data_IF_608958999180
#
_entry.id   IF_608958999180
#
_cell.length_a   1.000
_cell.length_b   1.000
_cell.length_c   1.000
_cell.angle_alpha   90.00
_cell.angle_beta   90.00
_cell.angle_gamma   90.00
#
_symmetry.space_group_name_H-M   'P 1'
#
loop_
_entity.id
_entity.type
_entity.pdbx_description
1 polymer ?
#
# COMPACT_ATOMS: atom_id res chain seq x y z
N UNK A 1 27.21 4.04 5.51
CA UNK A 1 26.02 3.91 4.78
C UNK A 1 25.46 3.36 3.89
N UNK A 2 25.98 3.33 2.66
CA UNK A 2 25.57 2.34 1.52
C UNK A 2 25.64 0.77 1.27
N UNK A 3 26.36 0.66 2.31
CA UNK A 3 26.64 -1.11 2.75
C UNK A 3 25.22 -1.54 3.23
N UNK A 4 24.58 -0.81 4.18
CA UNK A 4 23.13 -1.75 4.98
C UNK A 4 22.26 -1.52 4.00
N UNK A 5 22.06 -0.59 3.61
CA UNK A 5 20.94 -0.63 2.45
C UNK A 5 20.96 -2.10 1.24
N UNK A 6 22.36 -2.19 0.79
CA UNK A 6 22.43 -3.56 -0.42
C UNK A 6 22.02 -4.61 0.92
N UNK A 7 22.71 -4.65 1.58
CA UNK A 7 22.09 -5.98 2.92
C UNK A 7 21.36 -5.92 3.26
N UNK A 8 20.00 -5.13 3.56
CA UNK A 8 19.13 -4.67 3.80
C UNK A 8 18.19 -5.39 2.52
N UNK A 9 18.09 -4.82 1.49
CA UNK A 9 17.86 -5.44 -0.52
C UNK A 9 18.00 -6.48 -0.38
N UNK A 10 19.39 -7.21 -0.04
CA UNK A 10 19.58 -8.71 -0.24
C UNK A 10 19.25 -9.60 0.69
N UNK A 11 18.88 -8.90 1.72
CA UNK A 11 17.99 -9.77 2.83
C UNK A 11 16.55 -10.00 2.29
N UNK A 12 16.02 -8.94 1.59
CA UNK A 12 15.03 -8.76 1.27
C UNK A 12 14.40 -9.92 0.27
N UNK A 13 15.46 -9.94 -0.86
CA UNK A 13 15.65 -10.48 -2.28
C UNK A 13 15.83 -12.03 -1.43
N UNK A 14 16.48 -12.37 -0.80
CA UNK A 14 16.68 -13.77 -0.15
C UNK A 14 15.67 -14.03 0.58
N UNK A 15 14.67 -13.18 1.03
CA UNK A 15 13.63 -13.52 1.67
C UNK A 15 12.38 -13.79 0.65
N UNK A 16 12.49 -13.71 -0.72
CA UNK A 16 12.12 -13.74 -1.51
C UNK A 16 12.46 -15.03 -2.03
N UNK A 17 13.44 -15.05 -2.28
CA UNK A 17 14.31 -16.51 -3.54
C UNK A 17 13.79 -17.50 -2.89
N UNK A 18 13.43 -18.28 -1.61
CA UNK A 18 13.48 -19.53 -0.96
C UNK A 18 12.13 -20.54 -0.93
N UNK A 19 11.28 -19.89 -2.04
CA UNK A 19 9.60 -20.41 -1.84
C UNK A 19 9.38 -20.84 -2.75
N UNK A 20 9.21 -22.01 -2.94
CA UNK A 20 8.45 -22.96 -4.24
C UNK A 20 7.17 -23.23 -3.64
N UNK A 21 6.36 -22.25 -4.49
CA UNK A 21 4.89 -21.89 -4.29
C UNK A 21 4.02 -22.87 -4.91
N UNK A 22 4.57 -23.36 -6.47
CA UNK A 22 4.21 -23.83 -7.76
C UNK A 22 3.61 -25.58 -6.83
N UNK A 23 4.64 -25.79 -6.02
CA UNK A 23 4.33 -27.49 -5.59
C UNK A 23 3.49 -27.71 -4.61
N UNK A 24 2.27 -28.37 -4.69
CA UNK A 24 1.28 -28.52 -3.63
C UNK A 24 1.78 -29.20 -2.48
N UNK A 25 2.67 -29.90 -2.83
CA UNK A 25 2.83 -30.80 -1.88
C UNK A 25 4.50 -30.71 -1.10
N UNK A 26 4.90 -29.54 -1.47
CA UNK A 26 6.24 -29.21 -0.92
C UNK A 26 6.40 -27.47 -0.61
N UNK A 27 5.46 -27.04 0.44
CA UNK A 27 5.32 -25.56 0.22
C UNK A 27 6.18 -25.10 1.89
N UNK A 28 7.29 -24.92 1.25
CA UNK A 28 8.07 -24.75 2.86
C UNK A 28 8.36 -22.97 3.02
N UNK A 29 8.99 -22.77 3.96
CA UNK A 29 9.76 -21.02 3.78
C UNK A 29 9.03 -20.14 4.73
N UNK A 30 9.70 -19.37 5.36
CA UNK A 30 9.05 -18.61 6.05
C UNK A 30 7.49 -17.73 5.35
N UNK A 31 7.82 -17.13 4.55
CA UNK A 31 6.87 -16.57 3.65
C UNK A 31 5.46 -17.51 3.72
N UNK A 32 5.73 -18.37 3.60
CA UNK A 32 4.30 -19.36 3.39
C UNK A 32 3.94 -19.97 4.90
N UNK A 33 4.85 -19.65 5.97
CA UNK A 33 4.39 -20.29 7.51
C UNK A 33 3.49 -19.06 7.80
N UNK A 34 4.37 -17.77 7.88
CA UNK A 34 3.82 -16.39 8.27
C UNK A 34 2.97 -15.91 7.60
N UNK A 35 2.28 -15.93 6.54
CA UNK A 35 1.92 -15.49 5.52
C UNK A 35 0.58 -16.18 4.80
N UNK A 36 1.07 -16.80 3.81
CA UNK A 36 0.23 -17.98 2.79
C UNK A 36 -0.68 -19.12 3.88
N UNK A 37 0.06 -19.76 4.57
CA UNK A 37 -1.15 -20.64 5.18
C UNK A 37 -1.61 -20.21 6.69
N UNK A 38 -1.36 -19.29 7.14
CA UNK A 38 -2.51 -18.33 7.64
C UNK A 38 -3.61 -17.92 7.20
N UNK A 39 -3.65 -17.15 5.87
CA UNK A 39 -4.62 -16.45 5.40
C UNK A 39 -5.42 -17.49 4.50
N UNK A 40 -4.72 -18.88 4.17
CA UNK A 40 -5.18 -19.81 3.39
C UNK A 40 -6.32 -21.20 4.32
N UNK A 41 -5.75 -21.49 5.37
CA UNK A 41 -6.43 -21.72 6.62
C UNK A 41 -7.33 -20.75 6.99
N UNK A 42 -7.47 -19.66 7.31
CA UNK A 42 -8.45 -18.75 6.97
C UNK A 42 -9.59 -18.41 6.75
N UNK A 43 -8.95 -19.14 5.38
CA UNK A 43 -10.27 -18.72 4.15
C UNK A 43 -11.00 -19.81 3.80
N UNK A 44 -10.05 -20.70 4.14
CA UNK A 44 -11.14 -22.40 4.52
C UNK A 44 -11.61 -22.76 5.45
N UNK A 45 -11.46 -22.32 6.86
CA UNK A 45 -12.55 -21.65 7.78
C UNK A 45 -13.40 -21.27 7.95
N UNK A 46 -12.97 -20.06 7.43
CA UNK A 46 -14.24 -18.93 7.26
C UNK A 46 -15.05 -19.74 5.88
N UNK A 47 -15.10 -20.19 4.57
CA UNK A 47 -15.37 -20.78 3.58
C UNK A 47 -16.65 -21.82 3.98
N UNK A 48 -16.04 -22.72 5.24
CA UNK A 48 -16.72 -23.84 5.45
C UNK A 48 -18.24 -23.00 6.76
N UNK A 49 -17.37 -22.38 7.44
CA UNK A 49 -18.51 -21.34 8.40
C UNK A 49 -19.67 -20.87 7.65
N UNK A 50 -19.55 -20.18 6.16
CA UNK A 50 -20.15 -19.17 5.88
C UNK A 50 -21.24 -20.08 4.76
N UNK A 51 -21.29 -21.41 5.03
CA UNK A 51 -21.88 -22.15 3.79
C UNK A 51 -21.10 -22.53 2.32
N UNK A 52 -19.92 -22.80 2.48
CA UNK A 52 -18.87 -22.58 1.57
C UNK A 52 -18.97 -21.00 0.80
N UNK A 53 -19.81 -19.93 1.28
CA UNK A 53 -19.49 -18.93 0.31
C UNK A 53 -17.74 -18.03 0.29
N UNK A 54 -17.07 -18.43 -0.47
CA UNK A 54 -15.66 -18.32 -0.66
C UNK A 54 -15.11 -16.99 -0.86
N UNK A 55 -16.52 -16.08 -1.66
CA UNK A 55 -16.47 -14.81 -2.04
C UNK A 55 -16.69 -14.14 -0.63
N UNK A 56 -17.86 -14.26 0.33
CA UNK A 56 -17.70 -13.18 1.58
C UNK A 56 -17.25 -13.91 2.52
N UNK A 57 -16.02 -14.99 2.38
CA UNK A 57 -15.09 -15.36 2.96
C UNK A 57 -13.79 -14.49 2.81
N UNK A 58 -12.89 -13.86 1.88
CA UNK A 58 -12.25 -12.73 1.06
C UNK A 58 -13.00 -11.48 1.67
N UNK A 59 -14.18 -11.38 1.27
CA UNK A 59 -14.83 -9.90 1.80
C UNK A 59 -14.59 -9.64 3.75
N UNK A 60 -14.62 -10.54 3.98
CA UNK A 60 -14.86 -10.25 5.60
C UNK A 60 -12.99 -10.62 5.82
N UNK A 61 -11.89 -11.51 5.36
CA UNK A 61 -10.98 -11.21 5.74
C UNK A 61 -10.46 -10.07 5.28
N UNK A 62 -10.39 -8.92 4.36
CA UNK A 62 -10.02 -7.92 3.61
C UNK A 62 -10.42 -7.17 4.49
N UNK A 63 -11.58 -6.77 5.04
CA UNK A 63 -12.39 -5.72 6.54
C UNK A 63 -11.37 -6.44 7.68
N UNK A 64 -11.68 -7.28 7.72
CA UNK A 64 -10.62 -7.58 9.38
C UNK A 64 -9.08 -7.25 9.40
N UNK A 65 -8.72 -7.42 8.05
CA UNK A 65 -7.36 -6.68 8.12
C UNK A 65 -6.79 -5.18 8.10
N UNK A 66 -8.04 -4.66 7.14
CA UNK A 66 -8.06 -3.19 7.05
C UNK A 66 -8.15 -2.81 8.51
N UNK A 67 -9.78 -3.19 8.98
CA UNK A 67 -9.98 -2.90 10.53
C UNK A 67 -8.76 -2.76 11.42
N UNK A 68 -7.95 -3.61 11.50
CA UNK A 68 -6.85 -3.98 12.16
C UNK A 68 -5.86 -2.68 12.07
N UNK A 69 -5.88 -2.65 10.22
CA UNK A 69 -4.59 -1.53 10.11
C UNK A 69 -5.01 -0.05 10.03
N UNK A 70 -5.80 0.24 10.01
CA UNK A 70 -6.90 1.34 9.81
C UNK A 70 -6.44 2.37 10.93
N UNK A 71 -6.20 2.22 12.34
CA UNK A 71 -5.71 3.19 13.07
C UNK A 71 -4.27 3.38 12.89
N UNK A 72 -3.64 2.61 12.75
CA UNK A 72 -2.16 2.77 11.99
C UNK A 72 -1.84 3.69 10.76
N UNK A 73 -2.71 3.36 10.12
CA UNK A 73 -2.63 4.20 8.79
C UNK A 73 -3.26 5.28 8.90
N UNK A 74 -4.24 6.03 9.60
CA UNK A 74 -4.85 7.29 10.19
C UNK A 74 -3.76 8.23 11.28
N UNK A 75 -3.29 7.65 11.58
CA UNK A 75 -1.90 8.07 12.47
C UNK A 75 -1.05 8.09 11.53
N UNK A 76 -0.34 7.42 10.79
CA UNK A 76 0.88 7.48 10.01
C UNK A 76 -0.23 8.75 8.32
N UNK A 77 -1.19 9.10 8.40
CA UNK A 77 -1.40 9.85 6.95
C UNK A 77 -1.17 11.34 8.29
N UNK A 78 -2.00 11.55 9.24
CA UNK A 78 -2.02 12.33 10.22
C UNK A 78 -0.57 13.16 10.58
N UNK A 79 0.72 12.34 10.77
CA UNK A 79 1.69 12.60 10.32
C UNK A 79 2.65 12.91 9.61
N UNK A 80 1.99 12.84 8.41
CA UNK A 80 2.37 12.98 7.37
C UNK A 80 1.97 14.53 7.12
N UNK A 81 0.52 14.63 7.32
CA UNK A 81 -0.15 15.73 7.04
C UNK A 81 0.48 17.09 7.65
N UNK A 82 0.92 16.54 9.21
CA UNK A 82 1.89 17.79 10.08
C UNK A 82 3.10 17.93 9.39
N UNK A 83 4.02 16.94 8.77
CA UNK A 83 4.67 17.13 8.12
C UNK A 83 5.11 17.83 7.24
N UNK A 84 4.29 17.91 6.22
CA UNK A 84 3.86 18.14 5.18
C UNK A 84 3.40 19.77 5.69
N UNK A 85 3.02 20.42 6.10
CA UNK A 85 2.45 21.70 6.53
C UNK A 85 3.80 22.45 7.56
N UNK A 86 4.53 21.64 7.97
CA UNK A 86 5.73 22.10 8.00
C UNK A 86 7.21 22.19 7.21
N UNK A 87 6.95 21.19 6.61
CA UNK A 87 8.21 22.01 5.37
C UNK A 87 7.54 22.82 4.60
N UNK A 88 6.33 22.85 4.29
CA UNK A 88 5.51 24.13 3.20
C UNK A 88 6.11 25.36 3.93
N UNK A 89 6.07 25.71 5.11
CA UNK A 89 6.45 26.51 5.89
C UNK A 89 8.17 26.98 6.08
N UNK A 90 8.74 25.83 6.14
CA UNK A 90 10.12 25.86 5.97
C UNK A 90 10.97 25.83 4.30
N UNK A 91 9.83 26.14 3.11
CA UNK A 91 10.20 26.11 2.25
C UNK A 91 11.09 27.41 1.90
N UNK A 92 10.54 28.29 2.14
CA UNK A 92 11.41 29.64 1.71
C UNK A 92 12.90 29.54 2.57
N UNK A 93 13.03 28.92 3.37
CA UNK A 93 14.75 28.26 3.86
C UNK A 93 15.56 27.22 2.92
N UNK A 94 14.36 26.56 3.14
CA UNK A 94 15.00 25.13 1.96
C UNK A 94 15.22 25.54 0.64
N UNK A 95 14.51 26.15 -0.11
CA UNK A 95 15.02 26.51 -1.44
C UNK A 95 16.43 26.94 -1.43
N UNK A 96 16.90 27.96 -1.04
CA UNK A 96 18.32 28.83 -1.06
C UNK A 96 19.47 27.10 -0.65
N UNK A 97 19.01 26.47 0.49
CA UNK A 97 20.02 25.50 0.38
C UNK A 97 20.22 24.30 -0.91
N UNK A 98 18.81 24.29 -1.56
CA UNK A 98 19.07 22.99 -2.26
C UNK A 98 19.22 24.08 -3.74
N UNK A 99 19.54 24.81 -3.99
CA UNK A 99 19.66 25.61 -5.06
C UNK A 99 21.34 25.39 -5.21
N UNK A 100 22.21 25.91 -3.75
CA UNK A 100 23.69 25.71 -3.32
C UNK A 100 23.53 23.73 -3.49
N UNK A 101 22.70 22.88 -3.17
CA UNK A 101 23.03 21.63 -3.73
C UNK A 101 23.14 21.16 -5.40
N UNK A 102 22.68 21.99 -5.84
CA UNK A 102 22.32 21.87 -7.33
C UNK A 102 23.62 22.78 -8.31
N UNK A 103 24.11 23.73 -7.91
CA UNK A 103 25.17 24.32 -8.41
C UNK A 103 26.27 24.05 -7.84
N UNK A 104 26.63 23.30 -6.68
CA UNK A 104 27.78 22.77 -6.26
C UNK A 104 28.54 21.91 -7.06
N UNK A 105 30.05 22.79 -7.66
CA UNK A 105 30.51 22.27 -8.42
C UNK A 105 31.76 20.82 -7.99
N UNK A 106 32.07 20.93 -6.45
CA UNK A 106 32.96 19.93 -5.81
C UNK A 106 31.70 19.05 -4.60
N UNK A 107 32.12 17.46 -4.83
CA UNK A 107 31.40 16.79 -4.15
C UNK A 107 31.45 17.28 -2.62
N UNK A 108 32.66 18.59 -1.72
CA UNK A 108 32.78 18.94 -1.13
C UNK A 108 31.63 19.87 -0.57
N UNK A 109 31.25 20.87 -1.91
CA UNK A 109 30.33 22.01 -1.47
C UNK A 109 28.73 21.19 -1.59
N UNK A 110 29.01 20.41 -1.88
CA UNK A 110 27.71 18.96 -1.76
C UNK A 110 27.59 18.31 -0.87
N UNK A 111 28.63 18.55 0.09
CA UNK A 111 28.22 17.52 1.52
C UNK A 111 28.28 18.41 2.32
N UNK A 112 28.59 20.04 2.08
CA UNK A 112 28.35 20.77 3.24
C UNK A 112 26.71 21.50 2.91
N UNK A 113 26.31 21.89 1.94
CA UNK A 113 25.17 21.94 1.54
C UNK A 113 23.38 20.74 1.79
N UNK A 114 24.63 19.63 2.18
CA UNK A 114 23.48 18.59 2.51
C UNK A 114 23.48 18.51 4.01
N UNK A 115 24.77 18.91 4.74
CA UNK A 115 24.72 19.16 6.52
C UNK A 115 23.80 20.33 6.42
N UNK A 116 24.39 21.37 6.27
CA UNK A 116 23.05 22.80 5.98
C UNK A 116 21.41 21.95 6.37
N UNK A 117 20.99 21.43 5.41
CA UNK A 117 19.65 21.29 5.14
C UNK A 117 19.48 19.80 6.36
N UNK A 118 20.61 19.44 6.74
CA UNK A 118 20.18 18.48 7.70
C UNK A 118 20.08 18.86 8.54
N UNK A 119 20.30 19.79 8.95
CA UNK A 119 20.92 20.84 10.43
C UNK A 119 19.37 21.59 10.60
N UNK A 120 19.06 21.79 9.29
CA UNK A 120 17.88 22.91 9.42
C UNK A 120 16.63 22.04 10.01
N UNK A 121 16.40 20.51 9.48
CA UNK A 121 15.68 19.80 9.39
C UNK A 121 15.33 19.31 11.13
N UNK A 122 17.02 19.37 11.80
CA UNK A 122 16.64 18.96 12.98
C UNK A 122 16.33 20.18 14.08
N UNK A 123 16.48 21.44 14.06
CA UNK A 123 16.75 22.32 14.30
C UNK A 123 14.80 22.98 14.40
N UNK A 124 14.13 22.58 13.49
CA UNK A 124 12.73 22.15 13.41
C UNK A 124 11.85 20.65 13.67
N UNK A 125 12.62 20.07 14.14
CA UNK A 125 12.39 18.53 14.53
C UNK A 125 11.72 17.96 13.33
N UNK A 126 11.90 18.02 12.20
CA UNK A 126 11.75 17.41 11.39
C UNK A 126 12.68 16.03 10.84
N UNK A 127 11.90 15.24 10.88
CA UNK A 127 12.58 14.12 10.96
C UNK A 127 12.62 13.38 9.24
N UNK A 128 13.45 13.28 8.64
CA UNK A 128 13.70 13.01 7.24
C UNK A 128 13.04 11.51 6.65
N UNK A 129 13.42 10.71 8.24
CA UNK A 129 12.31 9.34 7.98
C UNK A 129 10.83 9.56 8.25
N UNK A 130 10.08 10.59 8.66
CA UNK A 130 8.83 10.60 8.53
C UNK A 130 8.59 10.73 7.41
N UNK A 131 9.32 11.16 6.18
CA UNK A 131 8.94 11.07 4.76
C UNK A 131 8.45 9.49 4.49
N UNK A 132 10.14 8.94 4.85
CA UNK A 132 10.19 7.24 4.28
C UNK A 132 9.07 6.76 5.12
N UNK A 133 8.42 6.85 6.29
CA UNK A 133 7.62 6.07 6.53
C UNK A 133 5.76 5.96 5.49
N UNK A 134 6.00 7.18 4.92
CA UNK A 134 4.46 7.13 3.34
C UNK A 134 4.82 5.98 2.70
N UNK A 135 5.92 4.98 2.56
CA UNK A 135 5.99 3.82 2.19
C UNK A 135 5.49 2.76 3.09
N UNK A 136 5.23 2.87 4.43
CA UNK A 136 4.79 1.60 5.40
C UNK A 136 3.53 0.93 4.73
N UNK A 137 2.56 1.91 4.61
CA UNK A 137 1.75 1.23 3.79
C UNK A 137 1.60 -0.05 2.69
N UNK A 138 2.87 0.49 1.65
CA UNK A 138 2.94 -0.32 0.84
C UNK A 138 3.41 -1.69 1.40
N UNK A 139 4.65 -1.82 2.36
CA UNK A 139 5.47 -2.40 2.69
C UNK A 139 4.89 -3.32 3.08
N UNK A 140 3.53 -3.10 3.92
CA UNK A 140 2.80 -4.00 5.10
C UNK A 140 1.69 -4.75 3.92
N UNK A 141 1.07 -3.94 2.85
CA UNK A 141 0.66 -4.66 2.02
C UNK A 141 0.74 -5.46 0.63
N UNK A 142 1.91 -5.13 0.49
CA UNK A 142 3.05 -6.18 -0.26
C UNK A 142 2.74 -7.71 0.00
N UNK A 143 3.34 -7.78 1.39
CA UNK A 143 2.82 -9.62 2.13
C UNK A 143 1.54 -10.18 2.21
N UNK A 144 0.43 -8.81 2.38
CA UNK A 144 -0.63 -9.57 2.39
C UNK A 144 -1.33 -9.68 0.72
N UNK A 145 -1.08 -8.93 0.11
CA UNK A 145 -1.45 -9.09 -1.52
C UNK A 145 -0.91 -10.48 -1.73
N UNK A 146 0.57 -10.77 -1.66
CA UNK A 146 0.68 -12.20 -1.79
C UNK A 146 0.49 -12.72 -1.67
N UNK A 147 0.19 -12.96 -0.16
CA UNK A 147 -0.05 -14.23 0.61
C UNK A 147 -1.72 -15.02 -0.03
N UNK A 148 -2.87 -13.51 -0.01
CA UNK A 148 -3.86 -13.72 -0.54
C UNK A 148 -3.61 -14.39 -2.37
N UNK A 149 -2.90 -13.37 -3.04
CA UNK A 149 -2.36 -14.04 -4.49
C UNK A 149 -1.63 -15.52 -4.27
N UNK A 150 -1.01 -16.10 -3.53
CA UNK A 150 -0.80 -17.06 -3.13
C UNK A 150 -1.79 -18.43 -3.29
N UNK A 151 -2.52 -18.09 -2.24
CA UNK A 151 -3.64 -18.89 -1.68
C UNK A 151 -4.98 -18.92 -2.52
N UNK A 152 -5.39 -17.79 -3.44
CA UNK A 152 -5.79 -17.83 -4.65
C UNK A 152 -5.64 -18.83 -5.96
N UNK A 153 -4.35 -18.61 -6.20
CA UNK A 153 -3.46 -19.45 -7.51
C UNK A 153 -3.37 -20.65 -7.19
N UNK A 154 -2.95 -20.68 -6.00
CA UNK A 154 -2.76 -22.28 -5.65
C UNK A 154 -3.30 -22.82 -4.84
N UNK A 155 -4.65 -22.98 -4.46
CA UNK A 155 -5.36 -23.34 -3.22
C UNK A 155 -4.55 -24.72 -2.95
N UNK A 156 -4.75 -24.61 -1.52
CA UNK A 156 -4.64 -25.78 -0.87
C UNK A 156 -6.00 -26.61 -0.90
N UNK A 157 -6.60 -26.64 -0.26
CA UNK A 157 -7.94 -27.18 -0.24
C UNK A 157 -8.91 -26.99 -1.14
N UNK A 158 -9.40 -28.14 -2.08
CA UNK A 158 -10.50 -28.24 -2.74
C UNK A 158 -11.74 -27.10 -2.46
N UNK A 159 -11.53 -26.62 -1.67
CA UNK A 159 -12.88 -25.74 -1.30
C UNK A 159 -13.16 -24.48 -2.20
N UNK A 160 -12.58 -23.70 -2.12
CA UNK A 160 -12.91 -22.46 -3.08
C UNK A 160 -13.03 -22.98 -4.91
N UNK A 161 -12.50 -24.06 -5.25
CA UNK A 161 -12.49 -24.51 -6.56
C UNK A 161 -13.47 -25.64 -6.12
N UNK A 162 -14.35 -26.48 -5.32
CA UNK A 162 -15.91 -26.68 -5.56
C UNK A 162 -16.88 -25.85 -5.48
N UNK A 163 -16.26 -24.58 -5.00
CA UNK A 163 -17.54 -24.08 -4.68
C UNK A 163 -17.35 -22.80 -5.41
N UNK A 164 -16.84 -22.04 -6.53
CA UNK A 164 -16.22 -21.00 -6.95
C UNK A 164 -17.19 -19.99 -7.32
N UNK A 165 -18.57 -20.28 -7.00
CA UNK A 165 -19.38 -18.99 -7.26
C UNK A 165 -19.53 -18.36 -6.30
N UNK A 166 -19.42 -16.59 -6.76
CA UNK A 166 -20.17 -15.71 -5.80
C UNK A 166 -20.56 -14.54 -6.81
N UNK A 167 -22.06 -14.42 -6.08
CA UNK A 167 -22.79 -13.92 -7.10
C UNK A 167 -23.15 -13.93 -8.25
N UNK A 168 -22.42 -13.36 -8.82
CA UNK A 168 -22.82 -13.49 -11.23
C UNK A 168 -21.45 -14.43 -10.96
N UNK A 169 -20.14 -14.36 -10.31
CA UNK A 169 -19.16 -14.46 -11.70
C UNK A 169 -18.02 -15.77 -10.61
N UNK A 170 -17.19 -15.79 -11.21
CA UNK A 170 -16.75 -17.39 -10.80
C UNK A 170 -15.37 -17.06 -10.15
N UNK A 171 -14.89 -16.99 -8.64
CA UNK A 171 -13.89 -16.74 -8.29
C UNK A 171 -12.63 -17.26 -8.58
N UNK A 172 -12.36 -18.36 -9.27
CA UNK A 172 -10.86 -19.18 -9.79
C UNK A 172 -11.00 -19.30 -11.14
N UNK A 173 -11.52 -18.16 -12.07
CA UNK A 173 -11.58 -17.43 -13.44
C UNK A 173 -11.72 -16.12 -13.68
N UNK A 174 -10.90 -15.36 -14.41
CA UNK A 174 -10.96 -13.81 -14.99
C UNK A 174 -12.26 -13.85 -15.32
N UNK A 175 -12.86 -12.62 -14.67
CA UNK A 175 -14.12 -12.04 -15.05
C UNK A 175 -13.84 -10.22 -15.22
N UNK A 176 -14.45 -10.10 -16.72
CA UNK A 176 -13.84 -8.58 -16.63
C UNK A 176 -15.01 -7.48 -16.18
N UNK A 177 -16.40 -8.12 -15.96
CA UNK A 177 -16.99 -6.87 -14.87
C UNK A 177 -16.45 -6.95 -13.52
N UNK A 178 -16.14 -7.75 -13.08
CA UNK A 178 -15.69 -7.43 -11.60
C UNK A 178 -14.20 -6.30 -11.81
N UNK A 179 -13.31 -7.09 -12.67
CA UNK A 179 -12.01 -6.31 -13.05
C UNK A 179 -12.11 -4.92 -13.16
N UNK A 180 -13.16 -4.16 -14.26
CA UNK A 180 -13.55 -3.08 -14.62
C UNK A 180 -14.07 -2.25 -13.32
N UNK A 181 -14.54 -2.31 -12.53
CA UNK A 181 -15.38 -2.39 -10.93
C UNK A 181 -14.46 -2.21 -9.99
N UNK A 182 -13.29 -2.81 -10.13
CA UNK A 182 -12.18 -2.67 -8.99
C UNK A 182 -11.47 -1.58 -9.47
N UNK A 183 -11.03 -1.88 -11.05
CA UNK A 183 -10.14 -0.49 -11.88
C UNK A 183 -10.57 0.67 -11.35
N UNK A 184 -12.00 0.62 -11.47
CA UNK A 184 -12.89 2.26 -11.30
C UNK A 184 -13.02 2.76 -10.12
N UNK A 185 -13.12 1.47 -9.34
CA UNK A 185 -12.65 2.16 -7.45
C UNK A 185 -11.31 2.50 -6.88
N UNK A 186 -10.28 1.95 -8.00
CA UNK A 186 -9.08 2.65 -7.58
C UNK A 186 -8.75 3.47 -8.53
N UNK A 187 -9.68 4.12 -9.44
CA UNK A 187 -9.42 5.52 -9.91
C UNK A 187 -10.06 6.67 -9.13
N UNK A 188 -11.31 5.93 -9.03
CA UNK A 188 -12.35 7.15 -7.66
C UNK A 188 -11.75 7.13 -6.33
N UNK A 189 -10.59 6.02 -5.94
CA UNK A 189 -9.40 6.15 -4.57
C UNK A 189 -8.27 7.08 -4.46
N UNK A 190 -7.75 6.65 -6.00
CA UNK A 190 -6.53 7.88 -6.44
C UNK A 190 -6.79 8.89 -6.45
N UNK A 191 -8.07 9.32 -7.13
CA UNK A 191 -8.16 10.47 -7.39
C UNK A 191 -8.63 11.38 -6.02
N UNK A 192 -8.96 10.62 -4.82
CA UNK A 192 -9.74 11.00 -3.81
C UNK A 192 -8.01 11.55 -2.81
N UNK A 193 -7.30 10.47 -3.42
CA UNK A 193 -5.73 10.65 -2.85
C UNK A 193 -4.69 11.41 -3.34
N UNK A 194 -5.27 11.94 -4.65
CA UNK A 194 -3.87 13.05 -5.35
C UNK A 194 -4.51 14.27 -5.21
N UNK A 195 -5.84 14.30 -4.63
CA UNK A 195 -6.27 15.93 -4.36
C UNK A 195 -6.27 16.12 -2.83
N UNK A 196 -5.73 15.42 -2.00
CA UNK A 196 -5.07 15.73 -0.42
C UNK A 196 -3.74 15.90 -0.38
N UNK A 197 -2.88 15.36 -1.24
CA UNK A 197 -1.70 15.82 -1.63
C UNK A 197 -1.05 17.23 -1.59
N UNK A 198 0.20 18.14 -1.16
CA UNK A 198 0.51 19.35 -0.97
C UNK A 198 0.77 19.17 -2.57
N UNK A 199 0.65 20.79 -3.12
CA UNK A 199 0.74 21.22 -4.75
C UNK A 199 2.17 20.83 -5.27
N UNK A 200 2.99 20.53 -4.23
CA UNK A 200 4.46 19.95 -4.90
C UNK A 200 4.69 18.35 -5.11
N UNK A 201 3.95 17.86 -4.84
CA UNK A 201 3.44 16.59 -5.12
C UNK A 201 2.12 15.84 -5.85
N UNK A 202 1.68 17.01 -6.21
CA UNK A 202 0.23 17.00 -6.65
C UNK A 202 0.54 16.27 -8.49
N UNK A 203 1.66 16.90 -8.57
CA UNK A 203 1.27 15.94 -10.36
C UNK A 203 1.86 14.58 -10.09
N UNK A 204 2.41 14.35 -9.07
CA UNK A 204 3.01 12.63 -8.91
C UNK A 204 1.00 12.10 -8.75
N UNK A 205 0.66 12.64 -8.16
CA UNK A 205 -0.40 12.21 -7.46
C UNK A 205 -1.08 12.02 -8.76
N UNK A 206 -1.29 13.22 -9.93
CA UNK A 206 -2.34 13.04 -11.34
C UNK A 206 -1.64 11.83 -12.33
N UNK A 207 -0.02 11.39 -11.92
CA UNK A 207 0.25 10.27 -13.05
C UNK A 207 -0.13 9.02 -11.93
N UNK A 208 -0.29 9.03 -10.72
CA UNK A 208 -0.39 7.72 -10.18
C UNK A 208 -1.97 7.12 -10.42
N UNK A 209 -2.79 8.68 -10.28
CA UNK A 209 -4.45 8.32 -11.10
C UNK A 209 -4.83 7.72 -11.97
N UNK A 210 -3.96 7.44 -12.73
CA UNK A 210 -3.77 6.82 -14.06
C UNK A 210 -2.83 5.84 -14.25
N UNK A 211 -2.18 5.73 -13.55
CA UNK A 211 -1.09 4.15 -14.10
C UNK A 211 -1.77 3.31 -12.86
N UNK A 212 -2.36 3.97 -12.14
CA UNK A 212 -2.25 2.99 -11.12
C UNK A 212 -4.19 2.03 -11.24
N UNK A 213 -4.98 2.72 -11.56
CA UNK A 213 -6.27 1.56 -12.07
C UNK A 213 -5.54 1.00 -13.29
N UNK A 214 -4.74 1.76 -14.55
CA UNK A 214 -4.00 0.93 -15.31
C UNK A 214 -3.88 -0.32 -15.03
N UNK A 215 -2.99 -0.66 -14.27
CA UNK A 215 -1.99 -1.37 -13.57
C UNK A 215 -2.81 -2.33 -13.45
N UNK A 216 -4.08 -2.16 -12.19
CA UNK A 216 -4.94 -2.81 -11.53
C UNK A 216 -6.10 -3.89 -12.32
N UNK A 217 -6.11 -3.17 -13.63
CA UNK A 217 -6.82 -3.49 -14.79
C UNK A 217 -6.41 -4.56 -15.30
N UNK A 218 -5.41 -4.58 -15.73
CA UNK A 218 -4.38 -5.03 -17.01
C UNK A 218 -4.37 -6.36 -15.91
N UNK A 219 -3.83 -6.50 -14.66
CA UNK A 219 -3.48 -7.71 -13.71
C UNK A 219 -4.52 -8.43 -13.45
N UNK A 220 -6.19 -7.37 -13.46
CA UNK A 220 -7.04 -7.81 -13.00
C UNK A 220 -8.02 -9.02 -14.18
N UNK A 221 -7.29 -8.14 -15.46
CA UNK A 221 -8.02 -9.03 -16.89
C UNK A 221 -7.20 -10.68 -16.85
N UNK A 222 -6.29 -10.68 -16.02
CA UNK A 222 -5.31 -12.49 -16.25
C UNK A 222 -5.09 -13.03 -15.23
N UNK A 223 -6.04 -12.54 -14.06
CA UNK A 223 -5.79 -13.05 -12.82
C UNK A 223 -7.35 -13.57 -12.50
N UNK A 224 -7.75 -14.40 -11.25
CA UNK A 224 -8.65 -14.42 -11.24
C UNK A 224 -9.34 -13.81 -10.23
N UNK A 225 -10.67 -13.81 -10.68
CA UNK A 225 -11.61 -12.77 -10.15
C UNK A 225 -12.24 -12.26 -8.78
N UNK A 226 -11.18 -13.53 -7.60
CA UNK A 226 -11.49 -13.36 -6.49
C UNK A 226 -10.48 -12.19 -5.74
N UNK A 227 -8.95 -12.10 -6.61
CA UNK A 227 -8.24 -11.05 -6.64
C UNK A 227 -8.87 -9.43 -6.86
N UNK A 228 -9.90 -9.65 -8.40
CA UNK A 228 -10.29 -8.39 -8.71
C UNK A 228 -11.63 -7.86 -6.77
N UNK A 229 -12.24 -8.84 -6.53
CA UNK A 229 -13.04 -8.88 -5.54
C UNK A 229 -11.92 -7.99 -4.23
N UNK A 230 -10.76 -8.92 -4.09
CA UNK A 230 -9.98 -8.35 -3.36
C UNK A 230 -10.07 -6.91 -3.12
N UNK A 231 -9.33 -6.71 -4.83
CA UNK A 231 -9.08 -5.00 -4.75
C UNK A 231 -10.72 -4.28 -4.74
N UNK A 232 -11.34 -4.42 -5.40
CA UNK A 232 -12.80 -3.63 -4.91
C UNK A 232 -13.12 -3.42 -3.78
N UNK A 233 -13.35 -4.49 -2.12
CA UNK A 233 -13.12 -4.01 -1.32
C UNK A 233 -12.29 -3.28 -0.62
N UNK A 234 -11.08 -3.53 -1.16
CA UNK A 234 -9.95 -3.02 -0.83
C UNK A 234 -9.72 -1.47 -0.95
N UNK A 235 -10.09 -1.10 -2.00
CA UNK A 235 -10.31 0.57 -2.43
C UNK A 235 -11.45 1.10 -2.24
N UNK A 236 -12.81 0.38 -1.91
CA UNK A 236 -13.80 0.88 -1.00
C UNK A 236 -13.28 1.25 0.39
N UNK A 237 -12.75 0.70 1.18
CA UNK A 237 -12.05 1.06 2.53
C UNK A 237 -10.90 2.10 2.33
N UNK A 238 -10.15 1.69 1.36
CA UNK A 238 -8.87 2.80 1.33
C UNK A 238 -9.67 4.71 1.01
N UNK A 239 -11.30 4.35 -0.09
CA UNK A 239 -11.82 5.59 -0.27
C UNK A 239 -12.37 5.69 1.24
N UNK A 240 -13.31 5.08 1.74
CA UNK A 240 -13.59 5.47 3.15
C UNK A 240 -12.43 5.63 4.43
N UNK A 241 -11.09 5.41 4.23
CA UNK A 241 -10.14 5.97 5.07
C UNK A 241 -9.43 7.24 4.44
N UNK A 242 -9.32 7.31 3.54
CA UNK A 242 -9.34 8.61 2.84
C UNK A 242 -10.55 10.09 2.74
N UNK A 243 -11.91 9.46 3.20
CA UNK A 243 -12.67 10.15 4.11
C UNK A 243 -12.46 10.83 5.45
N UNK A 244 -12.16 9.67 6.22
CA UNK A 244 -11.95 9.97 7.60
C UNK A 244 -10.84 10.76 8.05
N UNK A 245 -9.50 10.40 6.84
CA UNK A 245 -8.36 11.01 7.38
C UNK A 245 -8.28 12.81 6.93
N UNK A 246 -9.47 12.97 5.59
CA UNK A 246 -9.48 14.15 5.51
C UNK A 246 -10.29 15.34 6.68
N UNK A 247 -11.21 14.64 7.25
CA UNK A 247 -12.05 15.16 8.32
C UNK A 247 -10.86 15.54 9.23
N UNK A 248 -10.03 14.87 9.71
CA UNK A 248 -9.24 15.24 10.96
C UNK A 248 -8.04 16.05 10.30
N UNK A 249 -7.77 15.96 9.00
CA UNK A 249 -6.18 17.11 8.72
C UNK A 249 -7.03 18.49 8.63
N UNK A 250 -8.40 18.48 8.39
CA UNK A 250 -9.01 19.77 8.40
C UNK A 250 -8.86 20.31 9.42
N UNK A 251 -9.40 19.65 10.71
CA UNK A 251 -9.30 20.10 12.09
C UNK A 251 -8.27 20.73 11.91
N UNK A 252 -6.68 20.06 12.18
CA UNK A 252 -5.79 20.91 12.11
C UNK A 252 -5.30 21.81 11.96
N UNK A 253 -6.09 22.05 10.00
CA UNK A 253 -5.31 22.82 9.65
C UNK A 253 -6.00 24.55 10.40
N UNK A 254 -7.43 24.17 10.40
CA UNK A 254 -8.00 25.16 11.48
C UNK A 254 -7.56 25.52 12.58
N UNK A 255 -7.30 24.75 13.54
CA UNK A 255 -6.86 25.04 14.90
C UNK A 255 -4.77 25.56 14.68
N UNK A 256 -4.41 25.63 13.68
CA UNK A 256 -3.30 26.50 13.44
C UNK A 256 -3.33 27.90 12.84
N UNK A 257 -4.52 28.21 12.31
CA UNK A 257 -4.63 29.47 11.84
C UNK A 257 -5.40 30.29 12.60
N UNK A 258 -6.02 30.12 13.77
CA UNK A 258 -6.49 30.56 15.10
C UNK A 258 -5.16 30.85 15.88
#
# INVERSE_FOLDING_TARGET
MKKWYVTILLLGISLLSGCNYSDTHQRTGLVYQLVVGPMDGLLHYLGLHLNHNYGLAIVIIVCLVRLILMPLMLHNQKQMAITSMKMKELQPKIEPIQQKIKAAATQQLKNEAYQELQQLYQQHQLNPLTTMFGCLPMLIQIPILFGLYATLKWPTSGGILSYPTFIWFHLTSPDSMIAMIAGFMYFVQSWLSARQMPKEQRMMGYVMMIVSPLFILYIAFQSPSALALYWFVNAALLILQAIISQRQTHHIRQSKTM
#
